data_IF_970029737334
#
_entry.id   IF_970029737334
#
_cell.length_a   1.000
_cell.length_b   1.000
_cell.length_c   1.000
_cell.angle_alpha   90.00
_cell.angle_beta   90.00
_cell.angle_gamma   90.00
#
_symmetry.space_group_name_H-M   'P 1'
#
loop_
_entity.id
_entity.type
_entity.pdbx_description
1 polymer ?
#
# COMPACT_ATOMS: atom_id res chain seq x y z
N UNK A 1 -35.03 53.52 -20.16
CA UNK A 1 -35.13 52.84 -19.17
C UNK A 1 -35.74 52.16 -19.47
N UNK A 2 -34.96 50.61 -20.09
CA UNK A 2 -35.55 49.25 -20.21
C UNK A 2 -35.08 48.16 -19.56
N UNK A 3 -35.85 47.67 -18.84
CA UNK A 3 -35.27 46.69 -17.86
C UNK A 3 -35.08 45.10 -18.51
N UNK A 4 -33.97 44.57 -18.09
CA UNK A 4 -33.64 43.48 -19.45
C UNK A 4 -33.77 41.86 -18.12
N UNK A 5 -34.37 41.56 -18.81
CA UNK A 5 -35.37 39.93 -18.00
C UNK A 5 -34.01 38.94 -18.38
N UNK A 6 -34.11 38.59 -16.89
CA UNK A 6 -33.53 37.07 -16.83
C UNK A 6 -34.19 35.75 -17.68
N UNK A 7 -33.34 35.58 -18.30
CA UNK A 7 -33.52 33.74 -19.03
C UNK A 7 -32.59 33.51 -19.61
N UNK A 8 -31.96 32.32 -19.01
CA UNK A 8 -31.15 30.89 -19.93
C UNK A 8 -30.00 30.86 -19.84
N UNK A 9 -29.13 30.69 -18.36
CA UNK A 9 -27.99 29.18 -18.70
C UNK A 9 -28.34 28.34 -18.57
N UNK A 10 -29.31 27.36 -19.39
CA UNK A 10 -29.15 25.70 -19.59
C UNK A 10 -27.78 25.16 -19.80
N UNK A 11 -27.08 25.48 -18.68
CA UNK A 11 -25.31 24.36 -18.81
C UNK A 11 -25.86 22.92 -18.80
N UNK A 12 -25.45 22.45 -19.93
CA UNK A 12 -25.72 21.02 -20.46
C UNK A 12 -24.91 20.53 -19.56
N UNK A 13 -24.20 19.69 -18.83
CA UNK A 13 -23.67 18.55 -17.84
C UNK A 13 -23.77 17.74 -18.72
N UNK A 14 -22.31 17.11 -19.19
CA UNK A 14 -22.53 15.84 -20.21
C UNK A 14 -22.12 15.07 -18.69
N UNK A 15 -22.75 14.83 -18.03
CA UNK A 15 -22.36 13.40 -17.29
C UNK A 15 -21.84 12.31 -17.78
N UNK A 16 -20.15 12.24 -17.71
CA UNK A 16 -19.28 11.07 -18.64
C UNK A 16 -19.81 10.14 -17.78
N UNK A 17 -20.85 9.21 -18.21
CA UNK A 17 -21.21 7.67 -17.35
C UNK A 17 -20.22 6.88 -17.90
N UNK A 18 -19.43 6.26 -16.79
CA UNK A 18 -18.20 5.22 -16.50
C UNK A 18 -18.84 4.29 -16.72
N UNK A 19 -19.14 3.56 -17.86
CA UNK A 19 -19.81 2.55 -18.51
C UNK A 19 -19.02 1.40 -17.86
N UNK A 20 -19.34 0.30 -16.74
CA UNK A 20 -17.99 -0.36 -15.94
C UNK A 20 -19.13 -1.70 -17.08
N UNK A 21 -18.11 -2.07 -17.78
CA UNK A 21 -17.72 -3.27 -18.35
C UNK A 21 -18.04 -4.39 -17.72
N UNK A 22 -19.24 -5.24 -17.17
CA UNK A 22 -19.33 -5.85 -16.40
C UNK A 22 -18.61 -7.09 -16.92
N UNK A 23 -17.35 -8.14 -16.04
CA UNK A 23 -17.15 -9.09 -16.80
C UNK A 23 -18.04 -10.23 -17.04
N UNK A 24 -17.84 -10.66 -17.93
CA UNK A 24 -19.13 -11.84 -18.12
C UNK A 24 -18.80 -12.72 -17.23
N UNK A 25 -20.02 -13.18 -16.25
CA UNK A 25 -20.21 -14.07 -15.14
C UNK A 25 -19.63 -15.06 -15.70
N UNK A 26 -18.62 -15.63 -14.96
CA UNK A 26 -17.99 -17.23 -15.31
C UNK A 26 -16.74 -16.79 -16.61
N UNK A 27 -16.16 -15.81 -16.90
CA UNK A 27 -14.49 -15.40 -17.36
C UNK A 27 -13.72 -15.81 -15.96
N UNK A 28 -12.63 -17.02 -16.19
CA UNK A 28 -11.42 -16.97 -15.30
C UNK A 28 -11.04 -15.59 -14.65
N UNK A 29 -10.81 -15.70 -13.80
CA UNK A 29 -10.05 -14.02 -13.23
C UNK A 29 -8.59 -14.30 -14.32
N UNK A 30 -7.75 -13.40 -14.22
CA UNK A 30 -6.26 -13.75 -14.75
C UNK A 30 -5.42 -13.82 -13.99
N UNK A 31 -4.54 -14.98 -14.15
CA UNK A 31 -3.48 -14.96 -13.38
C UNK A 31 -2.68 -13.78 -13.61
N UNK A 32 -2.34 -13.33 -12.57
CA UNK A 32 -1.37 -12.22 -12.43
C UNK A 32 0.15 -12.50 -12.26
N UNK A 33 0.28 -13.71 -11.95
CA UNK A 33 1.65 -14.76 -12.17
C UNK A 33 2.39 -14.58 -10.26
N UNK A 34 1.58 -13.49 -9.49
CA UNK A 34 1.82 -13.86 -8.35
C UNK A 34 1.81 -14.97 -7.16
N UNK A 35 2.46 -15.36 -6.65
CA UNK A 35 2.68 -16.12 -5.18
C UNK A 35 1.81 -15.50 -4.10
N UNK A 36 1.07 -16.10 -3.74
CA UNK A 36 0.14 -15.35 -2.91
C UNK A 36 0.10 -16.60 -1.19
N UNK A 37 0.46 -15.88 -0.46
CA UNK A 37 0.92 -16.24 1.03
C UNK A 37 -0.20 -16.68 2.00
N UNK A 38 -0.41 -17.77 2.69
CA UNK A 38 -1.83 -17.77 3.44
C UNK A 38 -1.26 -17.69 4.88
N UNK A 39 -2.23 -16.55 4.91
CA UNK A 39 -1.86 -15.74 6.70
C UNK A 39 -3.05 -16.70 7.50
N UNK A 40 -2.65 -17.78 8.18
CA UNK A 40 -4.16 -18.22 9.04
C UNK A 40 -4.68 -17.21 9.71
N UNK A 41 -5.76 -18.02 10.34
CA UNK A 41 -7.15 -17.03 11.16
C UNK A 41 -6.63 -17.24 12.30
N UNK A 42 -7.23 -16.61 13.34
CA UNK A 42 -6.82 -16.08 14.75
C UNK A 42 -6.33 -15.09 15.06
N UNK A 43 -5.91 -14.68 16.58
CA UNK A 43 -5.73 -13.14 17.04
C UNK A 43 -4.37 -12.76 17.00
N UNK A 44 -4.19 -11.38 16.86
CA UNK A 44 -2.53 -11.15 16.72
C UNK A 44 -3.03 -9.68 17.42
N UNK A 45 -1.51 -9.20 18.15
CA UNK A 45 -1.81 -7.78 18.53
C UNK A 45 -1.04 -6.66 17.43
N UNK A 46 -2.33 -6.09 17.47
CA UNK A 46 -2.45 -4.75 16.82
C UNK A 46 -2.23 -3.64 17.53
N UNK A 47 -0.87 -3.13 16.28
CA UNK A 47 -0.78 -0.93 17.31
C UNK A 47 0.41 -1.10 17.99
N UNK A 48 0.45 -0.49 19.00
CA UNK A 48 1.73 -0.42 19.84
C UNK A 48 1.13 0.50 21.13
N UNK A 49 1.74 -0.12 22.24
CA UNK A 49 1.31 0.05 23.35
C UNK A 49 1.29 1.39 24.12
N UNK A 50 0.75 1.88 24.84
CA UNK A 50 0.97 3.65 25.14
C UNK A 50 2.20 3.35 25.37
N UNK A 51 3.02 2.74 26.88
CA UNK A 51 4.34 2.69 27.19
C UNK A 51 5.28 2.48 26.29
N UNK A 52 5.51 2.07 25.14
CA UNK A 52 6.29 1.75 24.18
C UNK A 52 5.56 2.89 23.33
N UNK A 53 5.21 3.26 22.99
CA UNK A 53 4.76 4.75 22.26
C UNK A 53 5.73 6.00 23.07
N UNK A 54 5.45 6.11 24.21
CA UNK A 54 6.38 6.87 24.88
C UNK A 54 7.70 6.62 24.61
N UNK A 55 8.00 5.48 24.85
CA UNK A 55 9.48 5.11 24.98
C UNK A 55 9.73 5.34 23.36
N UNK A 56 9.42 5.34 22.68
CA UNK A 56 9.55 5.29 21.30
C UNK A 56 9.73 6.88 21.01
N UNK A 57 8.99 7.35 20.86
CA UNK A 57 8.94 8.66 20.61
C UNK A 57 10.05 9.73 21.90
N UNK A 58 10.75 8.98 23.02
CA UNK A 58 11.76 10.00 23.50
C UNK A 58 13.13 9.45 22.92
N UNK A 59 13.30 8.22 22.60
CA UNK A 59 14.25 7.52 22.21
C UNK A 59 14.62 8.18 20.83
N UNK A 60 13.82 8.82 19.75
CA UNK A 60 13.93 8.70 18.74
C UNK A 60 13.92 10.67 18.21
N UNK A 61 13.36 11.21 19.79
CA UNK A 61 13.20 12.95 19.79
C UNK A 61 12.22 12.99 19.37
N UNK A 62 10.86 12.26 18.70
CA UNK A 62 9.48 12.74 18.39
C UNK A 62 8.48 13.03 19.15
N UNK A 63 7.38 13.67 18.94
CA UNK A 63 6.57 14.11 20.02
C UNK A 63 5.58 12.89 20.04
N UNK A 64 4.96 12.28 21.08
CA UNK A 64 3.95 11.31 21.25
C UNK A 64 2.87 10.74 20.31
N UNK A 65 2.08 12.03 19.96
CA UNK A 65 1.13 12.27 18.66
C UNK A 65 2.03 11.58 17.48
N UNK A 66 2.61 11.66 17.10
CA UNK A 66 3.06 10.76 15.92
C UNK A 66 2.47 9.08 15.96
N UNK A 67 2.45 8.73 17.16
CA UNK A 67 2.15 7.45 17.16
C UNK A 67 1.10 7.42 17.58
N UNK A 68 0.26 8.18 17.78
CA UNK A 68 -1.14 8.34 18.50
C UNK A 68 -1.83 7.45 17.38
N UNK A 69 -1.85 7.25 16.26
CA UNK A 69 -2.63 6.65 15.39
C UNK A 69 -2.44 4.85 15.17
N UNK A 70 -1.68 4.41 16.19
CA UNK A 70 -1.13 3.55 16.12
C UNK A 70 -1.69 2.39 17.60
N UNK A 71 -1.80 3.63 19.09
CA UNK A 71 -2.07 3.45 19.92
C UNK A 71 -3.88 3.22 20.19
N UNK A 72 -5.00 2.46 21.11
CA UNK A 72 -3.78 1.55 21.84
C UNK A 72 -3.26 0.50 21.02
N UNK A 73 -2.33 -0.63 21.94
CA UNK A 73 -2.10 -1.63 21.51
C UNK A 73 -3.38 -2.48 21.91
N UNK A 74 -4.26 -3.53 20.68
CA UNK A 74 -5.21 -4.38 20.72
C UNK A 74 -5.21 -5.87 20.27
N UNK A 75 -5.73 -6.86 21.13
CA UNK A 75 -6.07 -8.06 20.49
C UNK A 75 -6.83 -8.24 19.34
N UNK A 76 -6.60 -8.64 17.94
CA UNK A 76 -7.65 -8.18 17.11
C UNK A 76 -7.42 -10.30 16.42
N UNK A 77 -8.67 -10.45 16.14
CA UNK A 77 -8.64 -11.86 15.29
C UNK A 77 -9.31 -11.81 14.54
N UNK A 78 -8.75 -12.50 13.53
CA UNK A 78 -8.92 -12.11 11.97
C UNK A 78 -8.86 -13.95 11.60
N UNK A 79 -10.00 -13.87 10.44
CA UNK A 79 -10.15 -15.14 9.38
C UNK A 79 -8.81 -15.54 8.75
N UNK A 80 -8.81 -17.09 8.18
CA UNK A 80 -7.85 -16.80 7.37
C UNK A 80 -7.87 -15.59 6.05
N UNK A 81 -6.77 -15.64 5.04
CA UNK A 81 -6.79 -14.92 4.05
C UNK A 81 -5.41 -15.40 3.58
N UNK A 82 -5.53 -14.69 1.59
CA UNK A 82 -4.28 -14.77 1.15
C UNK A 82 -3.55 -13.34 1.01
N UNK A 83 -2.20 -13.21 0.87
CA UNK A 83 -1.79 -12.13 0.61
C UNK A 83 -0.85 -12.72 -0.43
N UNK A 84 -0.73 -11.26 -1.46
CA UNK A 84 0.98 -10.86 -2.49
C UNK A 84 1.86 -11.57 -1.39
N UNK A 85 2.81 -11.99 -2.18
CA UNK A 85 4.21 -12.84 -1.52
C UNK A 85 4.75 -10.97 -1.51
N UNK A 86 4.84 -10.26 -2.86
CA UNK A 86 5.28 -8.70 -3.26
C UNK A 86 4.46 -8.59 -3.38
N UNK A 87 5.07 -6.39 -3.76
CA UNK A 87 4.21 -5.69 -4.02
C UNK A 87 3.92 -6.22 -5.03
N UNK A 88 2.47 -4.90 -5.97
CA UNK A 88 2.64 -5.18 -7.10
C UNK A 88 3.63 -4.76 -8.18
N UNK A 89 4.27 -5.53 -9.31
CA UNK A 89 5.27 -4.92 -9.59
C UNK A 89 4.68 -3.75 -10.67
N UNK A 90 5.63 -3.29 -11.29
CA UNK A 90 5.22 -2.82 -12.96
C UNK A 90 5.02 -4.00 -13.88
N UNK A 91 5.60 -4.88 -14.11
CA UNK A 91 5.32 -5.52 -15.18
C UNK A 91 3.86 -6.11 -14.78
N UNK A 92 3.86 -6.67 -13.75
CA UNK A 92 2.42 -7.04 -13.48
C UNK A 92 0.84 -6.07 -13.56
N UNK A 93 1.93 -4.65 -13.29
CA UNK A 93 0.36 -3.38 -13.65
C UNK A 93 0.68 -2.83 -15.35
N UNK A 94 1.57 -3.53 -15.74
CA UNK A 94 1.42 -3.12 -17.16
C UNK A 94 0.32 -4.57 -18.17
N UNK A 95 0.64 -5.92 -17.63
CA UNK A 95 -0.72 -6.81 -17.97
C UNK A 95 -2.13 -6.45 -17.53
N UNK A 96 -2.11 -5.55 -16.93
CA UNK A 96 -3.81 -5.06 -16.39
C UNK A 96 -3.85 -3.97 -17.44
N UNK A 97 -2.89 -2.95 -17.41
CA UNK A 97 -3.09 -1.73 -18.14
C UNK A 97 -3.13 -2.01 -19.57
N UNK A 98 -2.52 -3.20 -20.08
CA UNK A 98 -3.01 -3.73 -21.83
C UNK A 98 -3.72 -4.28 -21.98
N UNK A 99 -4.56 -5.30 -20.88
CA UNK A 99 -6.07 -5.76 -21.06
C UNK A 99 -6.86 -5.48 -20.75
N UNK A 100 -6.91 -4.13 -20.02
CA UNK A 100 -8.45 -3.24 -19.63
C UNK A 100 -8.15 -1.82 -20.43
N UNK A 101 -7.22 -1.41 -21.56
CA UNK A 101 -7.01 -0.15 -21.76
C UNK A 101 -6.94 0.75 -20.80
N UNK A 102 -6.49 0.64 -19.59
CA UNK A 102 -6.40 1.10 -18.61
C UNK A 102 -5.41 2.70 -18.45
N UNK A 103 -5.29 3.27 -17.84
CA UNK A 103 -4.28 4.59 -17.94
C UNK A 103 -2.99 3.80 -16.75
N UNK A 104 -1.82 4.16 -18.03
CA UNK A 104 -0.43 4.02 -17.36
C UNK A 104 -0.18 4.91 -16.39
N UNK A 105 0.57 4.41 -14.99
CA UNK A 105 1.09 5.94 -14.81
C UNK A 105 2.04 6.72 -15.50
N UNK A 106 2.06 7.82 -14.60
CA UNK A 106 1.92 8.98 -15.10
C UNK A 106 3.65 9.24 -15.62
N UNK A 107 4.85 8.35 -15.26
CA UNK A 107 5.98 8.38 -15.78
C UNK A 107 6.56 7.16 -16.89
N UNK A 108 5.40 5.96 -17.29
CA UNK A 108 6.12 5.60 -18.19
C UNK A 108 5.71 6.21 -19.57
N UNK A 109 6.08 5.67 -20.13
CA UNK A 109 6.51 5.82 -22.02
C UNK A 109 5.50 5.20 -22.33
N UNK A 110 4.01 5.76 -22.63
CA UNK A 110 2.57 4.80 -23.30
C UNK A 110 1.94 3.73 -22.28
N UNK A 111 2.38 2.86 -22.86
CA UNK A 111 1.55 1.55 -21.89
C UNK A 111 2.62 0.75 -21.26
N UNK A 112 4.12 0.97 -21.76
CA UNK A 112 5.04 0.20 -21.56
C UNK A 112 6.03 0.75 -20.41
N UNK A 113 5.84 -0.02 -18.79
CA UNK A 113 7.30 0.98 -18.16
C UNK A 113 8.45 0.93 -18.44
N UNK A 114 8.99 1.41 -17.81
CA UNK A 114 10.65 1.23 -18.18
C UNK A 114 10.91 0.67 -17.58
N UNK A 115 11.94 -0.10 -18.71
CA UNK A 115 12.51 -1.45 -18.57
C UNK A 115 13.31 -1.91 -17.10
N UNK A 116 14.49 -0.61 -16.60
CA UNK A 116 14.92 -0.73 -15.33
C UNK A 116 13.68 -1.34 -14.01
N UNK A 117 12.97 -0.87 -14.19
CA UNK A 117 11.76 -0.80 -13.68
C UNK A 117 10.82 -1.86 -13.09
N UNK A 118 10.76 -2.56 -14.34
CA UNK A 118 10.33 -3.80 -14.42
C UNK A 118 9.96 -4.63 -12.94
N UNK A 119 10.74 -4.54 -12.54
CA UNK A 119 10.37 -5.40 -10.92
C UNK A 119 10.61 -4.77 -9.75
N UNK A 120 10.56 -3.37 -10.03
CA UNK A 120 10.32 -2.83 -8.49
C UNK A 120 8.45 -2.67 -8.44
N UNK A 121 8.35 -1.84 -7.00
CA UNK A 121 6.78 -1.90 -7.38
C UNK A 121 6.00 -1.11 -7.90
N UNK A 122 4.68 -0.95 -8.67
CA UNK A 122 4.79 -0.03 -9.23
C UNK A 122 4.13 1.22 -8.35
N UNK A 123 4.24 2.49 -8.42
CA UNK A 123 3.84 3.64 -7.89
C UNK A 123 3.04 4.90 -9.13
N UNK A 124 3.31 5.78 -8.38
CA UNK A 124 2.34 6.86 -9.53
C UNK A 124 0.83 6.16 -9.66
N UNK A 125 0.19 5.50 -8.75
CA UNK A 125 -1.14 4.98 -8.83
C UNK A 125 -1.90 5.74 -7.16
N UNK A 126 -3.17 5.64 -7.81
CA UNK A 126 -3.68 5.94 -6.81
C UNK A 126 -4.67 4.96 -6.29
N UNK A 127 -5.19 4.85 -4.95
CA UNK A 127 -6.44 3.72 -4.21
C UNK A 127 -7.02 3.54 -4.98
N UNK A 128 -7.74 3.95 -6.38
CA UNK A 128 -8.89 4.13 -7.09
C UNK A 128 -8.05 3.04 -7.98
N UNK A 129 -6.64 3.36 -8.67
CA UNK A 129 -6.03 2.41 -9.92
C UNK A 129 -5.81 1.14 -9.12
N UNK A 130 -4.86 1.38 -7.61
CA UNK A 130 -4.92 -0.16 -7.04
C UNK A 130 -6.02 -1.26 -7.03
N UNK A 131 -7.25 -0.77 -6.63
CA UNK A 131 -8.47 -1.12 -6.53
C UNK A 131 -9.15 -1.93 -7.81
N UNK A 132 -8.89 -0.93 -8.69
CA UNK A 132 -9.25 -1.75 -10.43
C UNK A 132 -8.15 -2.57 -10.74
N UNK A 133 -6.83 -2.66 -10.38
CA UNK A 133 -6.11 -3.68 -10.61
C UNK A 133 -6.37 -5.02 -9.81
N UNK A 134 -6.51 -4.81 -8.75
CA UNK A 134 -7.12 -6.15 -7.40
C UNK A 134 -8.24 -6.49 -7.79
N UNK A 135 -9.28 -5.55 -8.26
CA UNK A 135 -10.97 -6.28 -8.96
C UNK A 135 -10.35 -6.99 -10.22
N UNK A 136 -9.85 -6.28 -11.41
CA UNK A 136 -9.56 -7.65 -12.14
C UNK A 136 -8.55 -8.87 -12.18
N UNK A 137 -7.47 -8.72 -10.94
CA UNK A 137 -6.80 -9.75 -10.75
C UNK A 137 -7.50 -10.87 -10.02
N UNK A 138 -9.14 -10.37 -9.86
CA UNK A 138 -9.52 -11.31 -8.78
C UNK A 138 -9.31 -11.13 -7.32
N UNK A 139 -9.01 -10.32 -6.83
CA UNK A 139 -8.62 -9.92 -5.88
C UNK A 139 -8.74 -8.75 -5.31
N UNK A 140 -8.34 -8.22 -3.88
CA UNK A 140 -9.00 -6.68 -3.70
C UNK A 140 -7.24 -6.22 -2.37
N UNK A 141 -7.98 -4.65 -2.13
CA UNK A 141 -6.57 -4.34 -1.26
C UNK A 141 -6.68 -5.24 0.12
N UNK A 142 -5.67 -5.19 0.92
CA UNK A 142 -5.64 -5.76 2.25
C UNK A 142 -6.13 -4.05 3.07
N UNK A 143 -6.91 -5.17 4.16
CA UNK A 143 -7.35 -3.69 5.12
C UNK A 143 -6.01 -3.60 5.87
N UNK A 144 -5.68 -2.53 6.78
CA UNK A 144 -4.58 -2.27 7.82
C UNK A 144 -4.53 -3.75 8.29
N UNK A 145 -5.30 -3.81 9.37
CA UNK A 145 -5.07 -4.93 10.43
C UNK A 145 -4.67 -6.15 9.42
N UNK A 146 -5.54 -6.54 8.11
CA UNK A 146 -4.45 -7.56 7.36
C UNK A 146 -2.90 -7.73 6.93
N UNK A 147 -2.90 -6.41 6.41
CA UNK A 147 -1.06 -6.06 5.86
C UNK A 147 -0.58 -5.82 7.18
N UNK A 148 -0.85 -5.53 8.20
CA UNK A 148 -0.32 -5.49 9.97
C UNK A 148 0.11 -6.89 10.66
N UNK A 149 -1.15 -8.49 10.50
CA UNK A 149 -0.98 -9.48 10.64
C UNK A 149 0.02 -9.98 9.90
N UNK A 150 -0.10 -9.72 8.51
CA UNK A 150 0.57 -9.97 7.59
C UNK A 150 2.35 -9.81 7.67
N UNK A 151 2.28 -8.29 7.92
CA UNK A 151 3.70 -8.20 8.41
C UNK A 151 4.45 -8.41 9.73
N UNK A 152 4.13 -8.56 10.93
CA UNK A 152 4.69 -8.79 12.12
C UNK A 152 3.76 -10.30 12.90
N UNK A 153 3.51 -11.14 12.31
CA UNK A 153 3.06 -11.90 13.02
C UNK A 153 2.22 -11.64 14.31
N UNK A 154 1.90 -12.66 14.96
CA UNK A 154 1.16 -12.62 16.16
C UNK A 154 1.93 -12.03 17.59
N UNK A 155 3.20 -12.67 17.48
CA UNK A 155 3.95 -11.69 18.52
C UNK A 155 4.26 -10.16 18.97
N UNK A 156 3.56 -9.69 17.76
CA UNK A 156 3.97 -7.94 17.98
C UNK A 156 5.47 -7.40 18.00
N UNK A 157 5.93 -8.09 17.16
CA UNK A 157 7.25 -7.41 16.60
C UNK A 157 7.21 -6.23 16.06
N UNK A 158 8.61 -5.46 15.86
CA UNK A 158 8.19 -3.96 15.50
C UNK A 158 8.69 -4.23 14.19
N UNK A 159 9.38 -5.00 13.32
CA UNK A 159 10.12 -5.09 11.76
C UNK A 159 9.37 -6.67 11.49
N UNK A 160 9.00 -6.41 9.99
CA UNK A 160 8.96 -7.91 9.99
C UNK A 160 9.89 -9.23 9.77
N UNK A 161 11.12 -8.59 10.19
CA UNK A 161 12.51 -9.78 10.61
C UNK A 161 12.63 -9.62 12.16
N UNK A 162 11.92 -8.94 12.63
CA UNK A 162 12.16 -9.11 14.36
C UNK A 162 11.62 -7.42 14.94
N UNK A 163 13.17 -7.23 16.25
CA UNK A 163 12.67 -6.13 17.03
C UNK A 163 13.73 -5.29 16.69
N UNK A 164 14.77 -5.55 15.98
CA UNK A 164 15.98 -4.49 16.06
C UNK A 164 15.90 -4.49 14.85
N UNK A 165 16.43 -3.21 14.10
CA UNK A 165 16.16 -2.16 13.17
C UNK A 165 17.56 -3.08 12.19
N UNK A 166 17.12 -3.76 11.26
CA UNK A 166 18.42 -4.51 9.78
C UNK A 166 18.36 -3.14 8.72
N UNK A 167 19.49 -2.21 8.65
CA UNK A 167 19.58 -1.68 6.93
C UNK A 167 18.94 -2.63 6.24
N UNK A 168 20.10 -3.78 5.99
CA UNK A 168 20.08 -4.45 4.94
C UNK A 168 18.81 -5.17 4.36
N UNK A 169 17.99 -5.18 5.32
CA UNK A 169 16.43 -5.95 5.11
C UNK A 169 15.16 -5.10 4.89
N UNK A 170 15.58 -3.75 4.44
CA UNK A 170 14.62 -2.44 3.41
C UNK A 170 15.45 -1.74 2.84
N UNK A 171 14.60 -1.18 1.98
CA UNK A 171 14.86 0.18 1.22
C UNK A 171 14.27 1.12 1.91
N UNK A 172 15.22 1.88 2.13
CA UNK A 172 15.06 3.23 3.34
C UNK A 172 16.41 4.53 3.00
N UNK A 173 16.09 5.33 3.86
CA UNK A 173 16.82 6.95 3.41
C UNK A 173 17.41 7.08 5.19
N UNK A 174 17.80 6.57 5.42
CA UNK A 174 18.41 6.66 7.03
C UNK A 174 19.44 7.13 7.01
N UNK A 175 19.86 8.02 6.26
CA UNK A 175 20.79 9.04 6.26
C UNK A 175 22.15 7.96 5.73
N UNK A 176 22.31 7.64 4.46
CA UNK A 176 23.56 6.73 3.88
C UNK A 176 24.17 7.62 3.46
N UNK A 177 25.16 7.25 2.82
CA UNK A 177 26.33 7.86 2.62
C UNK A 177 26.08 8.32 0.64
N UNK A 178 24.90 7.40 0.29
CA UNK A 178 24.34 7.52 -1.02
C UNK A 178 23.24 7.06 -0.67
N UNK A 179 22.28 8.13 -0.29
CA UNK A 179 20.76 8.03 -0.39
C UNK A 179 20.31 7.20 -1.72
N UNK A 180 19.13 6.48 -1.58
CA UNK A 180 18.36 6.03 -2.61
C UNK A 180 18.01 7.06 -3.69
N UNK A 181 17.97 6.96 -4.80
CA UNK A 181 16.97 8.31 -6.08
C UNK A 181 15.38 7.49 -6.34
N UNK A 182 14.92 5.67 -5.38
CA UNK A 182 13.97 5.35 -5.49
C UNK A 182 13.21 3.93 -5.30
N UNK A 183 12.76 3.13 -5.34
CA UNK A 183 12.40 2.31 -5.28
C UNK A 183 13.61 1.01 -5.67
N UNK A 184 13.52 -0.17 -4.67
CA UNK A 184 14.63 -1.26 -5.38
C UNK A 184 13.04 -2.42 -6.12
N UNK A 185 13.83 -3.43 -6.67
CA UNK A 185 13.39 -4.34 -7.30
C UNK A 185 12.53 -5.23 -6.01
N UNK A 186 11.65 -5.39 -6.00
CA UNK A 186 11.05 -6.20 -4.87
C UNK A 186 11.73 -7.47 -4.47
N UNK A 187 12.72 -7.98 -5.08
CA UNK A 187 13.60 -9.27 -4.66
C UNK A 187 14.48 -8.89 -3.85
N UNK A 188 15.55 -7.41 -3.96
CA UNK A 188 16.39 -6.66 -3.54
C UNK A 188 16.82 -7.14 -2.02
N UNK A 189 15.69 -7.36 -1.30
CA UNK A 189 16.45 -7.31 0.68
C UNK A 189 15.58 -8.67 0.74
N UNK A 190 16.43 -10.02 0.77
CA UNK A 190 15.79 -10.79 0.78
C UNK A 190 15.80 -11.27 2.35
N UNK A 191 16.04 -10.41 2.99
CA UNK A 191 16.46 -11.08 4.66
C UNK A 191 15.22 -9.81 5.15
N UNK A 192 14.01 -8.58 4.84
CA UNK A 192 12.88 -8.09 4.94
C UNK A 192 11.86 -9.31 5.33
N UNK A 193 11.84 -10.65 5.27
CA UNK A 193 10.78 -11.47 5.22
C UNK A 193 10.18 -11.44 6.21
N UNK A 194 8.92 -11.33 6.37
CA UNK A 194 8.04 -11.44 7.36
C UNK A 194 7.85 -12.39 7.89
N UNK A 195 7.44 -13.12 9.23
CA UNK A 195 7.23 -14.97 9.94
C UNK A 195 6.37 -15.72 8.69
N UNK A 196 5.46 -15.03 8.15
CA UNK A 196 4.57 -15.89 7.16
C UNK A 196 5.87 -16.10 5.74
N UNK A 197 6.76 -15.50 5.89
CA UNK A 197 7.73 -15.18 4.39
C UNK A 197 6.90 -14.22 3.27
N UNK A 198 6.21 -13.41 3.61
CA UNK A 198 5.43 -11.99 3.11
C UNK A 198 6.91 -10.82 2.91
N UNK A 199 7.25 -10.20 1.70
CA UNK A 199 8.50 -9.79 1.56
C UNK A 199 7.71 -8.29 1.19
N UNK A 200 8.97 -6.91 1.39
CA UNK A 200 9.05 -5.93 1.03
C UNK A 200 7.79 -5.31 2.03
N UNK A 201 7.52 -5.66 3.24
CA UNK A 201 6.23 -5.26 4.43
C UNK A 201 7.03 -4.53 4.99
N UNK A 202 8.37 -3.38 4.91
CA UNK A 202 9.18 -2.26 5.47
C UNK A 202 9.96 -1.76 4.56
N UNK A 203 9.65 -0.32 4.10
CA UNK A 203 10.39 0.53 2.88
C UNK A 203 10.05 -0.06 1.81
N UNK A 204 10.69 0.86 1.15
CA UNK A 204 10.53 0.64 -0.93
C UNK A 204 9.46 1.10 -1.52
N UNK A 205 7.88 0.97 -1.12
CA UNK A 205 7.07 1.75 -1.66
C UNK A 205 6.09 1.15 0.29
N UNK A 206 5.01 2.30 0.66
CA UNK A 206 4.15 2.73 1.30
C UNK A 206 3.06 1.76 0.35
N UNK A 207 2.47 1.40 1.05
CA UNK A 207 0.84 0.44 0.44
C UNK A 207 -0.14 0.61 0.67
N UNK A 208 -0.96 1.05 -0.36
CA UNK A 208 -2.48 1.36 -0.31
C UNK A 208 -3.71 -0.10 0.55
N UNK A 209 -4.17 0.76 1.63
CA UNK A 209 -5.45 -0.47 2.44
C UNK A 209 -6.37 0.00 2.15
N UNK A 210 -7.48 -1.23 2.26
CA UNK A 210 -8.80 -1.22 1.64
C UNK A 210 -9.78 -0.38 2.85
N UNK A 211 -9.73 0.07 3.95
CA UNK A 211 -9.84 0.45 5.08
C UNK A 211 -9.70 1.96 4.96
N UNK A 212 -10.01 3.19 5.49
CA UNK A 212 -9.59 4.30 5.61
C UNK A 212 -9.55 5.07 7.35
N UNK A 213 -9.38 5.61 7.62
CA UNK A 213 -9.30 7.02 8.61
C UNK A 213 -10.39 7.70 8.61
N UNK A 214 -11.38 8.39 7.76
CA UNK A 214 -11.84 9.60 7.38
C UNK A 214 -12.15 9.60 5.71
N UNK A 215 -13.54 10.21 5.67
CA UNK A 215 -13.48 10.29 4.16
C UNK A 215 -12.60 11.43 3.17
N UNK A 216 -12.39 10.39 2.30
CA UNK A 216 -11.26 11.06 1.35
C UNK A 216 -9.81 11.06 1.34
N UNK A 217 -9.86 9.46 2.35
CA UNK A 217 -7.96 9.42 2.77
C UNK A 217 -7.89 7.65 3.23
N UNK A 218 -6.93 7.32 2.77
CA UNK A 218 -6.75 5.34 3.15
C UNK A 218 -5.59 5.35 4.30
N UNK A 219 -5.34 4.56 4.80
CA UNK A 219 -4.14 4.10 5.41
C UNK A 219 -3.03 3.30 4.53
N UNK A 220 -2.16 4.20 4.59
CA UNK A 220 -0.75 3.62 4.11
C UNK A 220 -0.17 2.55 5.29
N UNK A 221 0.60 2.03 4.53
CA UNK A 221 1.61 0.92 5.50
C UNK A 221 2.64 0.59 4.80
N UNK A 222 3.55 0.50 6.18
CA UNK A 222 5.15 -0.14 5.27
C UNK A 222 6.56 1.15 5.05
N UNK A 223 5.58 2.42 5.41
CA UNK A 223 6.71 3.08 5.01
C UNK A 223 7.51 3.13 3.66
N UNK A 224 8.62 3.67 3.10
CA UNK A 224 8.69 3.83 1.71
C UNK A 224 10.49 4.50 1.69
N UNK A 225 10.79 4.30 0.50
CA UNK A 225 12.61 4.51 0.18
C UNK A 225 12.70 5.98 0.45
N UNK A 226 11.74 6.77 1.11
CA UNK A 226 12.44 7.82 1.14
C UNK A 226 11.84 7.71 3.25
N UNK A 227 11.61 6.81 3.83
CA UNK A 227 11.67 6.76 5.25
C UNK A 227 13.20 7.07 5.83
N UNK A 228 13.36 8.01 6.09
CA UNK A 228 14.51 8.83 7.31
C UNK A 228 14.07 8.54 8.95
N UNK A 229 13.53 7.46 9.21
CA UNK A 229 13.69 7.28 10.68
C UNK A 229 12.76 5.80 10.57
N UNK A 230 13.37 4.77 11.41
CA UNK A 230 13.13 3.10 11.65
C UNK A 230 11.61 3.59 12.69
N UNK A 231 10.95 4.52 12.66
CA UNK A 231 9.82 4.87 13.61
C UNK A 231 8.97 4.25 12.17
N UNK A 232 8.59 5.26 11.22
CA UNK A 232 8.44 5.12 10.23
C UNK A 232 8.02 4.02 9.20
N UNK A 233 9.09 2.99 9.44
CA UNK A 233 9.00 1.45 8.91
C UNK A 233 8.51 -0.17 9.67
N UNK A 234 8.25 0.55 11.12
CA UNK A 234 7.35 -0.73 11.69
C UNK A 234 6.17 -0.81 11.40
N UNK A 235 6.09 -2.40 11.84
CA UNK A 235 4.63 -3.19 11.03
C UNK A 235 3.58 -2.58 11.76
N UNK A 236 3.47 -1.75 12.75
CA UNK A 236 2.68 -1.04 13.85
C UNK A 236 2.29 0.75 12.77
N UNK A 237 3.41 1.21 12.11
CA UNK A 237 3.55 2.44 11.89
C UNK A 237 2.09 2.90 11.11
N UNK A 238 1.33 3.74 11.47
CA UNK A 238 0.23 4.36 10.50
C UNK A 238 0.23 5.82 10.53
N UNK A 239 1.37 6.77 10.71
CA UNK A 239 1.76 7.74 9.96
C UNK A 239 1.34 8.22 9.04
N UNK A 240 1.50 7.59 8.00
CA UNK A 240 0.82 7.67 6.75
C UNK A 240 -0.54 7.55 6.15
N UNK A 241 -1.74 8.70 6.26
CA UNK A 241 -2.82 8.96 5.62
C UNK A 241 -2.57 9.25 4.23
N UNK A 242 -2.31 8.65 3.24
CA UNK A 242 -2.81 9.42 1.89
C UNK A 242 -4.20 10.18 1.30
N UNK A 243 -4.29 11.17 0.81
CA UNK A 243 -5.76 11.37 0.12
C UNK A 243 -5.42 10.50 -0.97
N UNK A 244 -6.79 9.37 -1.06
CA UNK A 244 -7.04 8.79 -1.87
C UNK A 244 -6.89 8.92 -3.77
N UNK A 245 -6.21 10.41 -3.77
CA UNK A 245 -6.29 10.83 -5.31
C UNK A 245 -4.64 10.96 -5.22
N UNK A 246 -4.26 10.76 -4.20
CA UNK A 246 -2.04 10.71 -4.15
C UNK A 246 -1.68 9.64 -5.01
N UNK A 247 -0.94 10.45 -6.28
CA UNK A 247 -0.06 9.79 -7.09
C UNK A 247 1.12 10.15 -7.14
N UNK A 248 2.28 8.96 -6.33
CA UNK A 248 3.44 9.50 -5.88
C UNK A 248 4.39 8.56 -5.96
N UNK A 249 5.67 8.95 -6.13
CA UNK A 249 7.02 7.74 -6.73
C UNK A 249 6.90 6.89 -5.55
N UNK A 250 6.53 7.17 -4.29
CA UNK A 250 6.97 6.13 -3.04
C UNK A 250 5.69 5.68 -2.54
N UNK A 251 4.52 5.61 -3.01
CA UNK A 251 3.36 4.84 -2.87
C UNK A 251 2.71 3.74 -4.04
N UNK A 252 3.02 2.93 -3.59
CA UNK A 252 2.32 1.55 -4.48
C UNK A 252 0.94 0.43 -3.26
N UNK A 253 1.45 -0.91 -3.88
CA UNK A 253 0.30 -1.51 -3.24
C UNK A 253 0.91 -3.06 -3.49
N UNK A 254 0.11 -4.40 -2.79
CA UNK A 254 -0.09 -5.20 -2.76
C UNK A 254 -1.35 -5.98 -2.88
N UNK A 255 -1.97 -6.74 -3.14
CA UNK A 255 -3.62 -7.86 -3.19
C UNK A 255 -3.68 -8.98 -1.91
N UNK A 256 -5.30 -8.77 -1.69
CA UNK A 256 -5.42 -9.95 -1.33
C UNK A 256 -6.76 -10.79 -1.44
N UNK A 257 -6.77 -11.69 -0.71
CA UNK A 257 -7.78 -12.17 -0.99
C UNK A 257 -8.29 -13.27 -0.24
N UNK A 258 -9.42 -13.83 0.20
CA UNK A 258 -10.11 -14.95 1.02
C UNK A 258 -9.44 -16.31 0.84
N UNK A 259 -9.37 -17.03 1.68
CA UNK A 259 -8.68 -17.98 2.27
C UNK A 259 -8.50 -19.04 0.84
#
# INVERSE_FOLDING_TARGET
>A
MKLLNRREWLGTSIAASVTWLALPLGAATPDDGETMVLIPAGPFLMGTAASEAERLAREHHYHVSWLGGEVPQRTLELPAFRIDKYPVTNRRYAAFVNAMAYKPPAHWNGTEPPAPLLEHPVTFVNRADARAYAKWAGKRLPTAAEWEKAARGTDGRMFPWGNEFDREACQHDLGDVKPPTGTAPVTAHPRGGSPYGVMDMSGNAAEWCADNPGPGSAFLKGGCWLSESPLTLRCAARGMSGFDNNQLDYIGFRCAREA
#
